data_IF_674308966316
#
_entry.id   IF_674308966316
#
_cell.length_a   1.000
_cell.length_b   1.000
_cell.length_c   1.000
_cell.angle_alpha   90.00
_cell.angle_beta   90.00
_cell.angle_gamma   90.00
#
_symmetry.space_group_name_H-M   'P 1'
#
loop_
_entity.id
_entity.type
_entity.pdbx_description
1 polymer ?
#
# COMPACT_ATOMS: atom_id res chain seq x y z
N UNK A 1 4.84 5.44 -7.69
CA UNK A 1 4.89 4.04 -7.82
C UNK A 1 3.33 3.58 -8.70
N UNK A 2 2.11 3.74 -7.57
CA UNK A 2 1.06 3.29 -7.59
C UNK A 2 0.29 3.79 -9.28
N UNK A 3 0.24 4.75 -8.88
CA UNK A 3 -0.58 5.47 -10.40
C UNK A 3 0.37 5.46 -11.36
N UNK A 4 1.67 5.58 -11.54
CA UNK A 4 1.95 5.37 -12.59
C UNK A 4 1.76 3.80 -13.41
N UNK A 5 1.88 2.56 -11.96
CA UNK A 5 1.41 1.23 -12.58
C UNK A 5 0.07 1.16 -13.33
N UNK A 6 -0.90 2.01 -12.76
CA UNK A 6 -2.15 2.07 -12.92
C UNK A 6 -1.76 2.71 -14.79
N UNK A 7 -1.49 3.85 -14.52
CA UNK A 7 -1.43 4.60 -15.95
C UNK A 7 -0.64 3.74 -17.02
N UNK A 8 0.02 3.01 -16.94
CA UNK A 8 0.91 1.82 -17.74
C UNK A 8 -0.08 0.65 -17.95
N UNK A 9 -0.79 0.61 -16.74
CA UNK A 9 -1.97 -0.95 -17.18
C UNK A 9 -2.82 -0.53 -18.12
N UNK A 10 -3.62 0.95 -18.17
CA UNK A 10 -4.26 1.49 -18.83
C UNK A 10 -4.13 1.28 -20.35
N UNK A 11 -2.88 1.99 -20.62
CA UNK A 11 -2.52 1.85 -21.71
C UNK A 11 -2.14 0.82 -22.32
N UNK A 12 -1.83 -0.61 -21.36
CA UNK A 12 -1.35 -1.93 -22.32
C UNK A 12 -3.12 -2.47 -22.33
N UNK A 13 -3.91 -1.81 -21.84
CA UNK A 13 -5.76 -1.82 -21.75
C UNK A 13 -6.47 -1.59 -23.16
N UNK A 14 -6.06 0.01 -23.60
CA UNK A 14 -6.46 0.40 -24.57
C UNK A 14 -5.69 -0.14 -25.92
N UNK A 15 -4.42 -0.60 -25.57
CA UNK A 15 -3.91 -1.00 -26.98
C UNK A 15 -3.91 -2.36 -27.52
N UNK A 16 -4.28 -3.21 -26.16
CA UNK A 16 -4.71 -4.53 -26.33
C UNK A 16 -6.17 -4.46 -27.34
N UNK A 17 -6.85 -3.73 -26.36
CA UNK A 17 -8.60 -3.71 -27.05
C UNK A 17 -8.76 -3.21 -28.65
N UNK A 18 -7.77 -2.49 -28.85
CA UNK A 18 -7.51 -1.69 -30.30
C UNK A 18 -7.57 -2.63 -31.68
N UNK A 19 -6.61 -3.17 -30.87
CA UNK A 19 -5.65 -4.13 -31.65
C UNK A 19 -6.89 -5.35 -31.98
N UNK A 20 -7.79 -5.47 -30.91
CA UNK A 20 -8.53 -7.05 -30.98
C UNK A 20 -10.27 -6.60 -31.71
N UNK A 21 -10.24 -4.93 -31.53
CA UNK A 21 -11.04 -4.51 -32.75
C UNK A 21 -10.67 -3.97 -33.94
N UNK A 22 -9.87 -4.11 -34.38
CA UNK A 22 -9.01 -4.01 -35.74
C UNK A 22 -9.21 -5.44 -36.18
N UNK A 23 -8.57 -6.37 -35.66
CA UNK A 23 -8.34 -8.02 -35.92
C UNK A 23 -10.00 -8.12 -36.04
N UNK A 24 -10.48 -8.41 -35.30
CA UNK A 24 -12.16 -8.95 -35.53
C UNK A 24 -12.76 -7.94 -36.78
N UNK A 25 -12.76 -6.59 -36.94
CA UNK A 25 -13.22 -5.56 -38.17
C UNK A 25 -12.63 -6.28 -39.41
N UNK A 26 -11.44 -6.33 -39.38
CA UNK A 26 -10.65 -7.09 -40.54
C UNK A 26 -11.18 -8.46 -40.57
N UNK A 27 -11.02 -9.36 -39.55
CA UNK A 27 -11.44 -10.60 -40.10
C UNK A 27 -12.97 -10.70 -40.73
N UNK A 28 -13.98 -9.69 -39.99
CA UNK A 28 -14.93 -10.04 -40.83
C UNK A 28 -14.87 -9.45 -42.50
N UNK A 29 -14.31 -8.37 -42.98
CA UNK A 29 -14.01 -8.09 -44.23
C UNK A 29 -13.46 -9.53 -45.40
N UNK A 30 -12.39 -10.03 -44.57
CA UNK A 30 -11.50 -11.38 -45.05
C UNK A 30 -12.81 -11.99 -45.28
N UNK A 31 -13.84 -12.77 -44.49
CA UNK A 31 -14.99 -13.49 -44.87
C UNK A 31 -15.55 -13.27 -45.49
N UNK A 32 -15.82 -12.04 -45.63
CA UNK A 32 -16.56 -11.51 -47.33
C UNK A 32 -15.72 -11.47 -48.25
N UNK A 33 -14.54 -11.42 -48.21
CA UNK A 33 -13.92 -11.48 -49.41
C UNK A 33 -13.12 -10.19 -50.06
N UNK A 34 -13.50 -9.01 -49.35
CA UNK A 34 -13.41 -7.91 -49.20
C UNK A 34 -12.05 -7.48 -49.35
N UNK A 35 -10.97 -8.66 -48.27
CA UNK A 35 -9.36 -8.63 -48.60
C UNK A 35 -8.68 -9.76 -48.34
N UNK A 36 -7.92 -10.15 -49.00
CA UNK A 36 -7.00 -11.12 -48.90
C UNK A 36 -6.73 -11.87 -47.35
N UNK A 37 -6.64 -13.14 -47.11
CA UNK A 37 -6.42 -13.92 -45.96
C UNK A 37 -4.69 -13.46 -45.43
N UNK A 38 -3.49 -13.13 -46.54
CA UNK A 38 -2.34 -12.91 -46.92
C UNK A 38 -2.18 -11.49 -46.17
N UNK A 39 -3.14 -10.57 -47.00
CA UNK A 39 -3.00 -9.46 -46.37
C UNK A 39 -3.49 -9.07 -44.78
N UNK A 40 -4.72 -9.35 -44.61
CA UNK A 40 -5.21 -9.76 -43.09
C UNK A 40 -3.70 -10.07 -42.15
N UNK A 41 -3.19 -11.32 -42.35
CA UNK A 41 -2.35 -11.67 -41.38
C UNK A 41 -1.13 -10.82 -41.13
N UNK A 42 -0.61 -10.12 -42.63
CA UNK A 42 0.55 -9.47 -42.82
C UNK A 42 -0.04 -7.83 -42.29
N UNK A 43 -1.06 -7.89 -42.53
CA UNK A 43 -1.24 -6.45 -41.66
C UNK A 43 -1.52 -6.29 -40.29
N UNK A 44 -2.08 -7.15 -39.78
CA UNK A 44 -2.26 -7.14 -38.72
C UNK A 44 -0.94 -7.33 -37.32
N UNK A 45 -0.23 -8.20 -38.04
CA UNK A 45 1.25 -8.47 -37.79
C UNK A 45 1.97 -7.06 -37.71
N UNK A 46 2.57 -6.60 -38.75
CA UNK A 46 2.90 -5.33 -38.70
C UNK A 46 2.18 -4.09 -37.66
N UNK A 47 1.01 -4.24 -37.77
CA UNK A 47 0.04 -3.38 -36.48
C UNK A 47 0.56 -3.42 -35.24
N UNK A 48 -0.03 -4.96 -35.05
CA UNK A 48 1.10 -5.49 -33.40
C UNK A 48 2.43 -4.72 -32.94
N UNK A 49 3.55 -5.49 -34.25
CA UNK A 49 4.51 -4.69 -33.83
C UNK A 49 4.69 -3.30 -34.08
N UNK A 50 4.08 -2.48 -34.95
CA UNK A 50 3.67 -0.85 -34.59
C UNK A 50 3.51 -0.61 -33.25
N UNK A 51 2.47 -1.03 -32.66
CA UNK A 51 1.87 -1.10 -30.66
C UNK A 51 3.12 -1.35 -30.17
N UNK A 52 3.88 -2.36 -30.23
CA UNK A 52 4.78 -2.99 -29.26
C UNK A 52 5.84 -1.90 -28.99
N UNK A 53 6.34 -1.61 -30.73
CA UNK A 53 7.54 -0.83 -30.76
C UNK A 53 7.52 1.14 -30.09
N UNK A 54 5.94 1.39 -30.14
CA UNK A 54 5.75 2.77 -29.53
C UNK A 54 5.76 2.37 -27.93
N UNK A 55 5.09 1.53 -27.05
CA UNK A 55 4.69 1.52 -26.47
C UNK A 55 6.25 1.19 -25.63
N UNK A 56 7.36 0.12 -26.21
CA UNK A 56 8.58 0.07 -25.68
C UNK A 56 9.56 1.43 -25.80
N UNK A 57 9.33 2.33 -27.25
CA UNK A 57 10.35 3.33 -26.77
C UNK A 57 9.90 4.21 -26.02
N UNK A 58 8.48 4.51 -25.57
CA UNK A 58 8.17 5.70 -24.55
C UNK A 58 7.79 5.12 -23.57
N UNK A 59 7.91 4.28 -22.96
CA UNK A 59 8.45 3.51 -21.91
C UNK A 59 9.87 3.37 -21.49
N UNK A 60 11.03 3.55 -22.52
CA UNK A 60 12.17 3.48 -22.21
C UNK A 60 12.61 4.95 -22.00
N UNK A 61 12.50 5.50 -22.98
CA UNK A 61 12.62 7.42 -22.61
C UNK A 61 12.23 7.79 -21.54
N UNK A 62 10.64 7.46 -21.24
CA UNK A 62 10.55 7.75 -19.39
C UNK A 62 11.13 7.35 -18.44
N UNK A 63 11.70 6.07 -18.30
CA UNK A 63 12.75 5.22 -17.46
C UNK A 63 13.81 6.15 -17.58
N UNK A 64 14.65 6.47 -18.66
CA UNK A 64 15.96 7.17 -18.78
C UNK A 64 15.56 8.47 -18.27
N UNK A 65 14.58 9.21 -18.46
CA UNK A 65 14.37 11.01 -17.76
C UNK A 65 13.98 10.52 -16.48
N UNK A 66 13.53 9.96 -15.55
CA UNK A 66 13.00 9.40 -14.57
C UNK A 66 14.26 9.11 -13.81
N UNK A 67 15.15 8.43 -14.26
CA UNK A 67 16.71 7.86 -14.17
C UNK A 67 17.51 9.05 -13.93
N UNK A 68 17.46 10.20 -14.78
CA UNK A 68 18.28 11.76 -14.52
C UNK A 68 17.83 12.47 -14.09
N UNK A 69 16.32 12.09 -13.59
CA UNK A 69 16.16 12.93 -12.57
C UNK A 69 16.28 12.46 -10.87
N UNK A 70 15.91 10.89 -11.05
CA UNK A 70 16.42 10.55 -9.80
C UNK A 70 18.14 10.44 -9.01
N UNK A 71 18.73 10.79 -10.10
CA UNK A 71 20.43 10.67 -10.26
C UNK A 71 21.02 12.36 -10.04
N UNK A 72 19.88 13.34 -10.65
CA UNK A 72 19.98 14.88 -9.44
C UNK A 72 20.23 15.04 -8.40
N UNK A 73 21.60 15.66 -8.05
CA UNK A 73 21.83 15.40 -6.93
C UNK A 73 21.13 17.02 -6.08
N UNK A 74 20.74 17.53 -7.18
CA UNK A 74 20.36 19.09 -6.57
C UNK A 74 18.93 18.44 -5.79
N UNK A 75 18.23 17.69 -6.78
CA UNK A 75 17.04 17.69 -6.47
C UNK A 75 16.52 16.62 -5.33
N UNK A 76 17.43 15.42 -5.33
CA UNK A 76 17.51 14.70 -4.16
C UNK A 76 17.46 15.00 -2.54
N UNK A 77 17.97 16.32 -2.33
CA UNK A 77 17.74 16.89 -1.55
C UNK A 77 16.11 17.94 -0.51
N UNK A 78 15.62 18.12 -2.05
CA UNK A 78 14.38 18.47 -1.73
C UNK A 78 13.24 17.82 -2.73
N UNK A 79 12.77 16.44 -1.55
CA UNK A 79 11.51 15.52 -1.93
C UNK A 79 10.79 15.95 -2.45
N UNK A 80 9.90 17.35 -2.20
CA UNK A 80 9.08 17.85 -2.56
C UNK A 80 8.98 18.09 -4.18
N UNK A 81 10.01 18.83 -4.37
CA UNK A 81 10.54 19.59 -5.83
C UNK A 81 11.05 18.21 -6.80
N UNK A 82 11.70 17.42 -6.52
CA UNK A 82 11.63 16.02 -7.35
C UNK A 82 9.73 15.10 -7.36
N UNK A 83 9.13 15.34 -6.75
CA UNK A 83 7.66 14.91 -6.87
C UNK A 83 7.36 15.16 -8.20
N UNK A 84 7.59 16.74 -7.54
CA UNK A 84 7.18 17.87 -8.77
C UNK A 84 7.44 17.48 -10.00
N UNK A 85 8.51 17.59 -10.25
CA UNK A 85 9.44 16.81 -11.52
C UNK A 85 8.95 16.31 -12.13
N UNK A 86 8.78 14.74 -11.44
CA UNK A 86 8.66 13.65 -11.90
C UNK A 86 7.18 13.69 -12.25
N UNK A 87 5.84 14.41 -11.27
CA UNK A 87 4.74 14.27 -11.98
C UNK A 87 4.60 15.16 -13.50
N UNK A 88 5.86 16.21 -13.71
CA UNK A 88 5.44 16.49 -15.01
C UNK A 88 6.06 15.85 -16.06
N UNK A 89 7.23 14.49 -15.75
CA UNK A 89 7.41 13.68 -16.98
C UNK A 89 6.18 13.09 -17.09
N UNK A 90 5.81 12.07 -15.74
CA UNK A 90 4.23 11.42 -16.32
C UNK A 90 3.30 12.20 -16.75
N UNK A 91 3.23 13.32 -16.55
CA UNK A 91 2.24 14.18 -17.60
C UNK A 91 2.50 14.22 -18.86
N UNK A 92 3.99 14.53 -18.98
CA UNK A 92 4.43 14.55 -20.71
C UNK A 92 4.20 13.24 -21.37
N UNK A 93 4.71 12.31 -20.91
CA UNK A 93 4.69 10.97 -21.44
C UNK A 93 3.24 10.57 -21.69
N UNK A 94 2.41 10.89 -21.05
CA UNK A 94 0.82 10.38 -20.52
C UNK A 94 0.57 11.26 -21.93
N UNK A 95 0.45 12.78 -22.50
CA UNK A 95 0.03 13.22 -23.59
C UNK A 95 1.07 12.67 -24.65
N UNK A 96 2.46 12.40 -24.61
CA UNK A 96 2.87 11.20 -25.69
C UNK A 96 2.44 9.97 -26.07
N UNK A 97 1.44 9.30 -25.17
CA UNK A 97 1.31 8.10 -25.75
C UNK A 97 -0.30 8.44 -26.30
N UNK A 98 -0.66 9.35 -26.04
CA UNK A 98 -2.37 9.70 -26.54
C UNK A 98 -2.39 10.47 -27.86
N UNK A 99 -1.02 11.46 -28.38
CA UNK A 99 -0.42 11.82 -29.36
C UNK A 99 -0.30 10.70 -30.25
N UNK A 100 0.54 9.62 -29.59
CA UNK A 100 1.00 7.81 -30.54
C UNK A 100 0.30 7.38 -31.17
N UNK A 101 -1.57 7.23 -30.15
CA UNK A 101 -2.22 6.61 -30.34
C UNK A 101 -3.28 7.25 -31.69
N UNK A 102 -3.56 8.27 -31.85
CA UNK A 102 -4.02 9.33 -32.71
C UNK A 102 -3.26 9.14 -34.11
N UNK A 103 -1.75 9.40 -33.94
CA UNK A 103 -0.83 8.50 -35.17
C UNK A 103 -1.16 7.53 -35.44
N UNK A 104 -1.14 6.30 -34.36
CA UNK A 104 -1.25 5.26 -35.32
C UNK A 104 -3.00 4.77 -35.97
N UNK A 105 -4.13 5.41 -35.44
CA UNK A 105 -4.83 5.54 -36.14
C UNK A 105 -4.70 5.94 -37.62
N UNK A 106 -4.19 7.30 -37.23
CA UNK A 106 -4.08 7.83 -39.14
C UNK A 106 -3.18 6.71 -39.39
N UNK A 107 -2.19 6.11 -39.54
CA UNK A 107 -1.55 5.17 -39.71
C UNK A 107 -2.24 3.90 -40.44
N UNK A 108 -3.19 3.05 -39.54
CA UNK A 108 -3.18 2.42 -39.76
C UNK A 108 -4.78 2.49 -41.28
N UNK A 109 -5.41 3.78 -41.00
CA UNK A 109 -5.89 4.18 -42.39
C UNK A 109 -5.30 4.66 -43.48
N UNK A 110 -4.11 5.59 -43.05
CA UNK A 110 -3.36 5.19 -44.50
C UNK A 110 -2.78 4.09 -44.95
N UNK A 111 -2.41 3.12 -43.90
CA UNK A 111 -1.96 1.59 -45.26
C UNK A 111 -2.87 0.69 -45.28
N UNK A 112 -4.61 0.95 -44.95
CA UNK A 112 -5.44 0.34 -45.49
C UNK A 112 -5.93 0.95 -46.66
N UNK A 113 -6.01 2.13 -46.92
CA UNK A 113 -6.01 3.00 -48.57
C UNK A 113 -4.88 2.63 -49.42
N UNK A 114 -3.44 2.25 -48.79
CA UNK A 114 -2.49 1.74 -50.20
C UNK A 114 -2.25 0.29 -50.16
N UNK A 115 -2.78 -0.39 -49.48
CA UNK A 115 -2.05 -1.96 -49.58
C UNK A 115 -3.42 -2.70 -49.42
N UNK A 116 -4.85 -2.08 -49.40
CA UNK A 116 -5.87 -2.96 -49.08
C UNK A 116 -6.61 -2.32 -50.44
N UNK A 117 -7.34 -3.23 -51.11
CA UNK A 117 -8.58 -3.41 -52.18
C UNK A 117 -9.57 -2.91 -52.01
N UNK A 118 -10.13 -2.73 -50.75
CA UNK A 118 -11.21 -1.43 -50.74
C UNK A 118 -10.83 -0.47 -51.25
N UNK A 119 -12.74 -0.15 -50.99
CA UNK A 119 -12.86 1.13 -51.02
C UNK A 119 -12.80 2.22 -49.99
N UNK A 120 -12.30 3.32 -50.26
CA UNK A 120 -12.36 4.46 -49.04
C UNK A 120 -13.49 4.71 -48.41
N UNK A 121 -14.53 4.57 -49.19
CA UNK A 121 -15.83 4.40 -48.49
C UNK A 121 -16.13 3.33 -47.09
N UNK A 122 -15.81 2.11 -47.58
CA UNK A 122 -15.32 0.82 -46.98
C UNK A 122 -14.70 0.74 -45.61
N UNK A 123 -13.02 1.72 -45.83
CA UNK A 123 -12.17 2.30 -44.90
C UNK A 123 -12.53 3.03 -44.21
N UNK A 124 -13.36 3.96 -44.54
CA UNK A 124 -13.71 5.21 -43.81
C UNK A 124 -14.94 4.75 -42.60
N UNK A 125 -15.74 3.68 -43.26
CA UNK A 125 -16.60 3.37 -42.16
C UNK A 125 -16.29 2.14 -40.82
N UNK A 126 -14.98 1.37 -41.79
CA UNK A 126 -14.25 0.74 -40.60
C UNK A 126 -13.87 1.38 -40.01
N UNK A 127 -13.05 2.53 -39.98
CA UNK A 127 -12.44 3.19 -38.71
C UNK A 127 -13.39 4.05 -38.29
N UNK A 128 -14.25 4.09 -38.44
CA UNK A 128 -15.60 4.90 -37.85
C UNK A 128 -15.81 4.17 -37.02
N UNK A 129 -16.28 2.41 -37.07
CA UNK A 129 -16.69 1.51 -36.02
C UNK A 129 -15.44 1.61 -35.18
N UNK A 130 -14.23 1.47 -35.47
CA UNK A 130 -13.15 1.39 -34.88
C UNK A 130 -12.82 2.26 -33.65
N UNK A 131 -13.36 3.50 -34.27
CA UNK A 131 -13.03 5.06 -33.46
C UNK A 131 -14.13 4.67 -32.54
N UNK A 132 -16.30 4.87 -32.74
CA UNK A 132 -16.63 4.71 -31.91
C UNK A 132 -16.63 3.38 -30.75
N UNK A 133 -16.10 2.01 -31.21
CA UNK A 133 -15.64 1.20 -30.37
C UNK A 133 -14.74 2.04 -29.23
N UNK A 134 -13.62 2.05 -29.47
CA UNK A 134 -12.59 2.99 -28.77
C UNK A 134 -13.06 3.99 -27.91
N UNK A 135 -14.07 4.75 -28.05
CA UNK A 135 -15.01 5.38 -27.20
C UNK A 135 -15.65 4.53 -26.35
N UNK A 136 -16.08 3.76 -26.57
CA UNK A 136 -17.01 3.21 -25.75
C UNK A 136 -16.06 2.13 -24.90
N UNK A 137 -14.62 1.91 -24.93
CA UNK A 137 -13.36 1.60 -24.41
C UNK A 137 -12.88 2.55 -22.96
N UNK A 138 -13.02 3.58 -23.91
CA UNK A 138 -12.33 4.92 -22.90
C UNK A 138 -13.48 5.34 -22.18
N UNK A 139 -14.78 5.41 -22.42
CA UNK A 139 -15.56 5.62 -21.15
C UNK A 139 -15.74 4.49 -20.30
N UNK A 140 -15.72 3.20 -20.39
CA UNK A 140 -15.27 1.91 -19.32
C UNK A 140 -14.06 2.53 -18.61
N UNK A 141 -13.11 2.16 -19.17
CA UNK A 141 -12.16 1.95 -18.40
C UNK A 141 -11.52 3.95 -17.94
N UNK A 142 -12.51 5.21 -17.82
CA UNK A 142 -12.72 6.36 -16.80
C UNK A 142 -13.52 5.87 -16.07
N UNK A 143 -15.04 5.22 -15.91
CA UNK A 143 -15.24 4.69 -15.10
C UNK A 143 -15.03 3.76 -13.92
N UNK A 144 -14.05 2.71 -14.42
CA UNK A 144 -13.16 2.21 -13.59
C UNK A 144 -12.64 2.92 -13.01
N UNK A 145 -11.35 3.78 -13.76
CA UNK A 145 -10.17 4.82 -12.69
C UNK A 145 -10.89 5.32 -11.43
N UNK A 146 -12.36 5.94 -11.99
CA UNK A 146 -13.09 6.39 -10.99
C UNK A 146 -13.37 5.63 -9.35
N UNK A 147 -13.83 4.67 -9.76
CA UNK A 147 -14.07 3.75 -8.85
C UNK A 147 -12.86 3.16 -8.38
N UNK A 148 -11.88 2.67 -8.86
CA UNK A 148 -10.29 2.51 -8.43
C UNK A 148 -9.99 3.56 -7.44
N UNK A 149 -10.11 5.00 -7.94
CA UNK A 149 -9.46 5.84 -7.33
C UNK A 149 -10.35 6.17 -6.06
N UNK A 150 -11.42 5.82 -5.72
CA UNK A 150 -12.53 6.12 -4.34
C UNK A 150 -12.21 4.73 -3.57
N UNK A 151 -11.69 3.82 -4.15
CA UNK A 151 -11.41 2.69 -3.29
C UNK A 151 -9.92 3.29 -2.65
N UNK A 152 -9.15 3.52 -3.00
CA UNK A 152 -7.74 3.99 -2.88
C UNK A 152 -7.98 5.57 -1.52
N UNK A 153 -8.57 6.36 -2.11
CA UNK A 153 -8.85 7.35 -1.48
C UNK A 153 -9.24 7.01 0.15
N UNK A 154 -10.24 5.55 0.13
CA UNK A 154 -11.18 4.97 1.20
C UNK A 154 -9.98 4.19 2.40
N UNK A 155 -9.40 3.40 1.16
CA UNK A 155 -7.92 2.52 2.06
C UNK A 155 -7.26 3.38 2.85
N UNK A 156 -6.83 4.44 1.98
CA UNK A 156 -5.85 5.93 2.65
C UNK A 156 -6.12 6.30 3.48
N UNK A 157 -7.58 6.56 3.58
CA UNK A 157 -7.95 7.59 4.73
C UNK A 157 -8.07 6.39 6.28
N UNK A 158 -8.74 4.93 5.66
CA UNK A 158 -8.60 3.62 6.96
C UNK A 158 -7.28 3.73 7.59
N UNK A 159 -5.87 3.63 6.60
CA UNK A 159 -4.52 3.65 6.96
C UNK A 159 -4.45 4.67 8.55
N UNK A 160 -4.83 6.00 7.50
CA UNK A 160 -4.27 7.15 8.06
C UNK A 160 -4.99 7.06 9.65
N UNK A 161 -6.13 6.69 9.80
CA UNK A 161 -7.20 6.37 11.52
C UNK A 161 -6.43 5.67 12.09
N UNK A 162 -5.73 4.11 10.98
CA UNK A 162 -4.88 3.34 12.27
C UNK A 162 -3.69 3.57 12.67
N UNK A 163 -3.40 4.81 12.17
CA UNK A 163 -1.67 5.30 12.50
C UNK A 163 -1.95 6.57 13.53
N UNK A 164 -3.30 6.78 13.56
CA UNK A 164 -3.15 8.12 14.43
C UNK A 164 -3.81 7.35 15.80
N UNK A 165 -4.85 6.28 15.72
CA UNK A 165 -4.52 5.50 16.66
C UNK A 165 -3.68 4.98 17.58
N UNK A 166 -2.88 4.08 16.56
CA UNK A 166 -1.33 4.01 17.19
C UNK A 166 -0.58 5.10 17.29
N UNK A 167 -0.53 6.04 17.35
CA UNK A 167 0.10 7.96 17.62
C UNK A 167 -0.35 8.55 19.09
N UNK A 168 -1.73 8.24 19.11
CA UNK A 168 -2.93 8.03 20.37
C UNK A 168 -2.38 7.49 21.50
N UNK A 169 -2.34 5.75 20.95
CA UNK A 169 -1.97 4.79 22.57
C UNK A 169 -0.54 5.18 22.75
N UNK A 170 0.55 5.59 21.73
CA UNK A 170 1.75 6.02 22.09
C UNK A 170 1.99 7.37 23.05
N UNK A 171 1.34 7.63 22.93
CA UNK A 171 1.32 9.14 23.70
C UNK A 171 0.70 8.52 25.34
N UNK A 172 -0.30 7.95 25.30
CA UNK A 172 -1.30 7.51 26.88
C UNK A 172 0.15 6.49 27.42
N UNK A 173 0.74 5.27 26.41
CA UNK A 173 2.18 4.65 27.07
C UNK A 173 3.27 5.56 27.50
N UNK A 174 3.41 7.17 27.04
CA UNK A 174 4.21 7.63 27.63
C UNK A 174 3.57 8.62 29.64
N UNK A 175 2.55 8.22 29.59
CA UNK A 175 1.45 9.13 30.48
C UNK A 175 1.54 8.44 31.75
N UNK A 176 1.51 6.34 30.91
CA UNK A 176 1.55 5.78 31.95
C UNK A 176 2.74 5.83 33.02
N UNK A 177 4.04 6.01 32.36
CA UNK A 177 5.03 5.50 32.94
C UNK A 177 5.11 7.38 33.96
N UNK A 178 5.14 8.19 33.79
CA UNK A 178 4.67 9.39 34.85
C UNK A 178 3.81 8.82 35.44
N UNK A 179 2.37 8.43 35.57
CA UNK A 179 1.66 8.12 36.62
C UNK A 179 2.08 7.19 37.47
N UNK A 180 2.61 6.10 36.88
CA UNK A 180 3.61 4.79 38.03
C UNK A 180 4.44 5.26 38.50
N UNK A 181 5.41 6.34 38.37
CA UNK A 181 6.28 6.97 39.22
C UNK A 181 5.66 7.42 40.34
N UNK A 182 4.50 8.48 39.97
CA UNK A 182 3.98 9.58 40.73
C UNK A 182 2.84 8.52 41.74
N UNK A 183 2.44 7.91 41.34
CA UNK A 183 1.62 6.55 41.97
C UNK A 183 2.55 5.99 43.34
N UNK A 184 4.17 5.68 42.72
CA UNK A 184 4.54 4.96 43.64
C UNK A 184 5.31 5.53 44.43
N UNK A 185 5.66 6.86 44.10
CA UNK A 185 5.93 8.17 45.48
C UNK A 185 4.88 8.25 46.48
N UNK A 186 3.88 8.42 46.18
CA UNK A 186 2.41 8.42 46.85
C UNK A 186 2.35 7.77 47.72
N UNK A 187 2.43 6.11 47.51
CA UNK A 187 2.60 4.82 48.41
C UNK A 187 3.74 4.53 49.22
N UNK A 188 4.70 4.82 48.80
CA UNK A 188 5.84 4.88 49.71
C UNK A 188 5.97 5.97 50.78
N UNK A 189 5.52 6.94 49.86
CA UNK A 189 5.53 8.61 51.45
C UNK A 189 4.57 8.39 52.45
N UNK A 190 3.00 7.56 51.93
CA UNK A 190 1.89 7.59 53.25
C UNK A 190 2.57 6.59 53.59
N UNK A 191 3.25 5.53 53.42
CA UNK A 191 3.61 4.02 54.52
C UNK A 191 5.08 4.21 54.72
N UNK A 192 5.50 5.65 54.61
CA UNK A 192 6.32 6.39 55.35
C UNK A 192 6.44 7.16 56.69
N UNK A 193 5.69 7.86 56.31
CA UNK A 193 5.15 9.04 57.49
C UNK A 193 4.57 8.38 58.52
N UNK A 194 3.70 7.38 58.83
CA UNK A 194 3.46 6.26 59.75
C UNK A 194 4.62 5.70 60.22
N UNK A 195 5.68 6.11 60.08
CA UNK A 195 6.56 5.62 60.57
C UNK A 195 7.91 6.61 61.25
N UNK A 196 7.49 7.11 61.17
CA UNK A 196 8.82 8.73 61.80
C UNK A 196 9.86 8.51 60.84
N UNK A 197 10.43 7.82 59.75
CA UNK A 197 11.57 7.64 59.11
C UNK A 197 11.32 8.86 57.93
N UNK A 198 12.73 9.52 57.40
CA UNK A 198 12.69 10.48 57.06
C UNK A 198 12.47 10.93 55.53
N UNK A 199 11.70 12.14 55.20
CA UNK A 199 11.15 11.96 53.62
C UNK A 199 12.59 12.33 52.73
N UNK A 200 13.92 12.46 53.04
CA UNK A 200 14.70 12.64 52.22
C UNK A 200 15.09 10.96 51.70
N UNK A 201 14.66 10.29 52.39
CA UNK A 201 14.87 8.49 51.64
C UNK A 201 13.96 7.99 50.62
N UNK A 202 12.89 9.11 50.88
CA UNK A 202 11.73 8.74 49.84
C UNK A 202 11.84 9.52 48.32
N UNK A 203 12.56 10.73 47.96
CA UNK A 203 12.62 11.43 46.77
C UNK A 203 14.03 10.42 46.38
N UNK A 204 15.23 9.96 47.15
CA UNK A 204 16.28 9.49 46.58
C UNK A 204 15.61 7.83 45.92
N UNK A 205 14.71 7.54 46.28
CA UNK A 205 14.23 6.04 46.03
C UNK A 205 13.28 6.44 44.93
N UNK A 206 12.39 7.40 44.82
CA UNK A 206 11.49 7.51 43.62
C UNK A 206 12.66 8.07 42.51
N UNK A 207 13.86 8.50 42.87
CA UNK A 207 14.56 8.90 41.87
C UNK A 207 15.46 8.01 41.22
N UNK A 208 15.97 6.93 41.76
CA UNK A 208 16.25 5.50 41.52
C UNK A 208 15.70 4.87 40.94
N UNK A 209 14.17 4.84 41.21
CA UNK A 209 13.09 3.76 40.48
C UNK A 209 13.07 4.53 38.70
N UNK A 210 12.56 5.62 38.88
CA UNK A 210 12.37 6.34 38.03
C UNK A 210 13.51 6.22 36.81
N UNK A 211 14.29 6.35 37.31
CA UNK A 211 16.04 6.45 36.45
C UNK A 211 15.78 4.66 36.11
N UNK A 212 15.90 3.28 36.66
CA UNK A 212 15.34 2.51 36.30
C UNK A 212 14.44 2.23 35.48
N UNK A 213 13.20 2.70 35.24
CA UNK A 213 12.12 2.59 34.53
C UNK A 213 12.77 3.31 32.93
N UNK A 214 13.27 4.28 33.29
CA UNK A 214 13.94 5.01 32.06
C UNK A 214 14.54 3.84 31.14
N UNK A 215 15.52 3.43 32.33
CA UNK A 215 16.20 2.05 31.47
C UNK A 215 15.97 1.00 31.07
N UNK A 216 15.00 0.58 31.47
CA UNK A 216 14.12 -0.39 31.09
C UNK A 216 13.69 -0.19 29.72
N UNK A 217 12.57 1.06 29.70
CA UNK A 217 12.07 1.57 28.92
C UNK A 217 12.69 1.47 27.48
N UNK A 218 14.32 2.25 27.49
CA UNK A 218 15.10 2.39 26.61
C UNK A 218 15.81 0.97 26.02
N UNK A 219 15.89 0.21 26.83
CA UNK A 219 15.99 -1.16 26.49
C UNK A 219 15.06 -1.93 25.64
N UNK A 220 13.90 -2.20 26.02
CA UNK A 220 12.73 -2.41 25.02
C UNK A 220 12.29 -1.89 24.16
N UNK A 221 12.50 -0.75 23.67
CA UNK A 221 12.48 -0.11 22.73
C UNK A 221 13.77 -0.14 21.94
N UNK A 222 15.12 -0.23 22.26
CA UNK A 222 15.79 -0.79 21.25
C UNK A 222 16.11 -2.13 20.72
N UNK A 223 15.34 -3.06 21.57
CA UNK A 223 14.91 -4.70 21.28
C UNK A 223 13.77 -4.37 20.15
N UNK A 224 12.86 -3.54 19.93
CA UNK A 224 11.48 -3.33 19.19
C UNK A 224 12.02 -2.92 18.14
N UNK A 225 12.66 -2.01 17.78
CA UNK A 225 13.56 -1.54 16.71
C UNK A 225 13.95 -2.31 15.71
N UNK A 226 14.38 -3.59 16.22
CA UNK A 226 15.26 -4.59 15.74
C UNK A 226 13.96 -5.82 15.36
N UNK A 227 13.23 -6.11 16.01
CA UNK A 227 11.99 -6.86 15.88
C UNK A 227 10.89 -5.88 14.41
N UNK A 228 10.67 -5.20 14.95
CA UNK A 228 9.59 -4.20 14.11
C UNK A 228 10.19 -4.09 12.51
N UNK A 229 11.73 -4.17 12.34
CA UNK A 229 12.12 -3.85 11.73
C UNK A 229 12.02 -5.68 10.57
N UNK A 230 12.61 -6.49 11.46
CA UNK A 230 12.21 -8.14 10.45
C UNK A 230 10.72 -7.79 10.38
N UNK A 231 10.30 -7.60 11.59
CA UNK A 231 8.78 -7.88 11.02
C UNK A 231 8.00 -7.19 9.85
N UNK A 232 8.26 -5.66 9.43
CA UNK A 232 7.94 -5.05 8.44
C UNK A 232 8.98 -5.75 6.76
N UNK A 233 10.05 -6.02 7.30
CA UNK A 233 11.05 -6.98 5.71
C UNK A 233 9.90 -8.16 5.68
N UNK A 234 9.74 -8.84 6.66
CA UNK A 234 8.88 -10.15 6.48
C UNK A 234 7.01 -10.18 6.05
N UNK A 235 6.28 -8.88 6.25
CA UNK A 235 5.46 -8.74 5.52
C UNK A 235 5.41 -7.81 4.54
N UNK A 236 6.40 -6.97 3.81
CA UNK A 236 6.84 -6.93 2.83
C UNK A 236 6.99 -8.08 2.04
N UNK A 237 8.23 -9.15 1.90
CA UNK A 237 8.17 -10.48 1.09
C UNK A 237 6.54 -11.09 1.44
N UNK A 238 5.73 -11.13 2.57
CA UNK A 238 4.37 -12.25 2.37
C UNK A 238 3.66 -11.03 1.29
N UNK A 239 3.80 -9.80 1.27
CA UNK A 239 3.02 -9.25 0.18
C UNK A 239 3.25 -9.28 -1.09
N UNK A 240 4.96 -9.06 -1.11
CA UNK A 240 5.43 -9.14 -2.75
C UNK A 240 4.61 -11.23 -3.70
N UNK A 241 4.50 -12.35 -2.58
CA UNK A 241 4.56 -13.31 -2.68
C UNK A 241 3.28 -13.53 -3.15
N UNK A 242 1.92 -12.87 -2.17
CA UNK A 242 0.58 -12.98 -2.38
C UNK A 242 0.61 -12.17 -3.85
N UNK A 243 1.01 -11.19 -3.87
CA UNK A 243 0.56 -10.57 -5.32
C UNK A 243 1.00 -11.30 -6.64
N UNK A 244 2.20 -11.72 -6.11
CA UNK A 244 3.27 -12.68 -7.30
C UNK A 244 2.15 -13.64 -8.08
N UNK A 245 1.26 -14.36 -7.36
CA UNK A 245 0.75 -15.16 -7.41
C UNK A 245 -1.12 -14.92 -7.91
N UNK A 246 -1.24 -13.87 -7.08
CA UNK A 246 -2.04 -13.53 -8.12
C UNK A 246 -1.81 -12.60 -9.10
N UNK A 247 -1.14 -11.74 -9.93
CA UNK A 247 -1.26 -11.54 -10.99
C UNK A 247 -0.66 -12.87 -12.12
N UNK A 248 0.02 -13.55 -11.77
CA UNK A 248 0.34 -15.05 -12.24
C UNK A 248 -0.73 -15.44 -12.68
N UNK A 249 -2.13 -15.61 -11.66
CA UNK A 249 -3.32 -16.10 -12.25
C UNK A 249 -4.12 -15.21 -13.27
N UNK A 250 -3.79 -14.12 -13.10
CA UNK A 250 -4.66 -13.17 -13.72
C UNK A 250 -4.30 -13.15 -15.34
N UNK A 251 -2.64 -12.99 -15.39
CA UNK A 251 -2.15 -12.85 -16.78
C UNK A 251 -2.27 -14.61 -17.30
N UNK A 252 -2.79 -15.83 -16.69
CA UNK A 252 -3.71 -16.71 -17.08
C UNK A 252 -4.70 -16.59 -17.74
N UNK A 253 -5.55 -15.87 -17.24
CA UNK A 253 -6.94 -15.87 -17.41
C UNK A 253 -6.83 -15.16 -18.45
N UNK A 254 -6.64 -13.54 -18.88
CA UNK A 254 -6.37 -12.77 -19.70
C UNK A 254 -6.07 -13.44 -21.10
N UNK A 255 -4.71 -14.57 -20.76
CA UNK A 255 -4.05 -15.36 -21.55
C UNK A 255 -5.31 -16.25 -22.74
N UNK A 256 -5.98 -16.90 -21.48
CA UNK A 256 -7.31 -17.73 -22.13
C UNK A 256 -8.15 -17.40 -22.60
N UNK A 257 -8.89 -15.36 -21.96
CA UNK A 257 -9.65 -15.01 -22.38
C UNK A 257 -9.12 -14.58 -24.24
N UNK A 258 -8.02 -14.23 -24.20
CA UNK A 258 -7.80 -13.63 -25.86
C UNK A 258 -7.49 -15.05 -26.82
N UNK A 259 -7.26 -16.19 -26.24
CA UNK A 259 -7.42 -17.40 -27.03
C UNK A 259 -8.73 -17.48 -27.75
N UNK A 260 -9.99 -17.43 -27.06
CA UNK A 260 -11.42 -17.54 -27.65
C UNK A 260 -12.15 -16.17 -28.41
N UNK A 261 -10.64 -15.37 -28.40
CA UNK A 261 -11.16 -14.03 -29.74
C UNK A 261 -11.50 -14.53 -31.06
N UNK A 262 -10.26 -15.61 -31.12
CA UNK A 262 -9.62 -16.40 -32.54
C UNK A 262 -11.75 -17.11 -32.67
N UNK A 263 -12.26 -17.11 -32.38
CA UNK A 263 -13.44 -17.85 -32.25
C UNK A 263 -14.68 -16.64 -32.46
N UNK A 264 -14.73 -15.14 -31.67
CA UNK A 264 -15.55 -14.44 -32.10
C UNK A 264 -15.83 -13.61 -32.88
N UNK A 265 -17.28 -13.38 -33.38
CA UNK A 265 -17.57 -12.56 -34.34
C UNK A 265 -18.02 -11.37 -33.65
N UNK A 266 -18.30 -11.10 -32.67
CA UNK A 266 -19.11 -9.95 -32.21
C UNK A 266 -18.09 -9.06 -30.87
N UNK A 267 -17.84 -8.27 -31.84
CA UNK A 267 -16.28 -6.88 -31.08
C UNK A 267 -17.19 -6.58 -29.68
N UNK A 268 -18.24 -5.82 -29.79
CA UNK A 268 -18.97 -5.50 -28.63
C UNK A 268 -19.16 -6.81 -27.36
N UNK A 269 -19.27 -7.78 -27.50
CA UNK A 269 -20.19 -9.01 -26.19
C UNK A 269 -18.32 -8.97 -25.90
N UNK A 270 -17.15 -9.29 -26.99
CA UNK A 270 -15.43 -9.57 -26.22
C UNK A 270 -15.14 -7.91 -25.40
N UNK A 271 -15.66 -6.89 -25.84
CA UNK A 271 -15.11 -5.35 -25.18
C UNK A 271 -15.93 -5.98 -23.80
N UNK A 272 -17.63 -6.56 -23.74
CA UNK A 272 -17.96 -6.47 -22.46
C UNK A 272 -16.91 -7.75 -21.57
N UNK A 273 -16.92 -8.82 -22.10
CA UNK A 273 -16.23 -9.92 -21.75
C UNK A 273 -15.17 -9.35 -20.70
N UNK A 274 -14.42 -8.94 -21.94
CA UNK A 274 -12.42 -8.65 -21.48
C UNK A 274 -12.59 -7.37 -20.00
N UNK A 275 -13.56 -6.64 -20.08
CA UNK A 275 -13.79 -5.62 -19.43
C UNK A 275 -14.23 -6.31 -18.28
N UNK A 276 -15.16 -6.93 -17.70
CA UNK A 276 -15.95 -7.02 -16.86
C UNK A 276 -14.43 -8.15 -16.13
N UNK A 277 -13.72 -8.55 -16.84
CA UNK A 277 -12.69 -9.86 -16.26
C UNK A 277 -12.05 -8.89 -15.69
N UNK A 278 -11.27 -7.86 -16.36
CA UNK A 278 -10.13 -6.79 -15.49
C UNK A 278 -10.57 -6.40 -14.34
N UNK A 279 -12.09 -5.35 -14.44
CA UNK A 279 -12.62 -5.09 -13.19
C UNK A 279 -13.05 -6.19 -12.75
N UNK A 280 -12.85 -7.97 -12.41
CA UNK A 280 -12.83 -7.92 -11.35
C UNK A 280 -11.57 -8.40 -10.73
N UNK A 281 -10.44 -8.09 -11.98
CA UNK A 281 -9.23 -8.59 -11.49
C UNK A 281 -8.52 -7.61 -10.50
N UNK A 282 -8.96 -6.62 -11.15
CA UNK A 282 -9.11 -4.90 -10.39
C UNK A 282 -9.52 -4.98 -8.65
N UNK A 283 -10.85 -5.13 -8.55
CA UNK A 283 -11.66 -5.88 -7.15
C UNK A 283 -10.79 -6.77 -6.27
N UNK A 284 -10.13 -7.95 -7.27
CA UNK A 284 -10.07 -9.21 -6.50
C UNK A 284 -7.88 -8.15 -5.75
N UNK A 285 -7.32 -7.55 -6.18
CA UNK A 285 -6.34 -6.96 -6.25
C UNK A 285 -6.06 -5.70 -5.16
N UNK A 286 -7.32 -4.84 -5.06
CA UNK A 286 -8.05 -4.31 -3.91
C UNK A 286 -8.55 -4.76 -2.81
N UNK A 287 -9.30 -6.31 -2.75
CA UNK A 287 -9.52 -7.11 -1.56
C UNK A 287 -8.20 -7.23 -1.01
N UNK A 288 -7.43 -7.82 -2.12
CA UNK A 288 -6.17 -8.27 -1.36
C UNK A 288 -5.30 -7.21 -0.60
N UNK A 289 -5.08 -6.09 -1.17
CA UNK A 289 -4.51 -4.89 -0.40
C UNK A 289 -5.14 -4.19 1.07
N UNK A 290 -6.61 -4.56 0.51
CA UNK A 290 -7.58 -4.40 2.43
C UNK A 290 -6.57 -5.36 3.40
N UNK A 291 -7.36 -6.34 2.89
CA UNK A 291 -6.58 -7.38 3.89
C UNK A 291 -5.13 -7.10 4.57
N UNK A 292 -4.11 -6.99 3.26
CA UNK A 292 -2.44 -7.16 3.55
C UNK A 292 -3.02 -6.03 4.37
N UNK A 293 -3.09 -4.86 4.16
CA UNK A 293 -3.28 -3.17 5.29
C UNK A 293 -3.89 -3.94 6.15
N UNK A 294 -4.85 -4.38 7.06
CA UNK A 294 -5.16 -4.70 8.15
C UNK A 294 -4.51 -5.62 8.95
N UNK A 295 -3.89 -6.66 7.89
CA UNK A 295 -2.95 -7.66 9.03
C UNK A 295 -1.81 -7.19 8.79
N UNK A 296 -0.88 -6.13 8.22
CA UNK A 296 0.09 -5.66 8.49
C UNK A 296 -0.10 -4.74 9.88
N UNK A 297 -1.44 -4.16 10.22
CA UNK A 297 -1.79 -3.26 11.23
C UNK A 297 -1.85 -4.30 12.68
N UNK A 298 -2.75 -5.12 12.45
CA UNK A 298 -3.06 -6.12 13.81
C UNK A 298 -1.24 -6.68 13.98
N UNK A 299 -0.56 -7.26 13.34
CA UNK A 299 0.71 -7.75 13.21
C UNK A 299 1.68 -6.64 14.04
N UNK A 300 1.72 -5.43 13.92
CA UNK A 300 2.20 -4.79 14.33
C UNK A 300 1.80 -3.80 15.57
N UNK A 301 0.17 -3.75 15.69
CA UNK A 301 0.27 -3.39 16.98
C UNK A 301 0.14 -5.14 17.78
N UNK A 302 0.02 -6.39 17.33
CA UNK A 302 0.07 -7.15 18.46
C UNK A 302 1.93 -7.22 18.86
N UNK A 303 2.56 -7.28 17.95
CA UNK A 303 4.35 -6.52 18.97
C UNK A 303 4.18 -5.45 19.73
N UNK A 304 3.80 -4.58 19.46
CA UNK A 304 4.26 -3.30 20.32
C UNK A 304 2.97 -3.90 21.61
N UNK A 305 1.99 -4.22 22.08
CA UNK A 305 1.56 -5.23 22.74
C UNK A 305 2.64 -5.72 23.26
N UNK A 306 2.67 -6.73 22.96
CA UNK A 306 3.96 -8.07 23.55
C UNK A 306 4.97 -6.99 24.09
N UNK A 307 5.77 -5.80 23.77
CA UNK A 307 6.84 -5.06 24.31
C UNK A 307 6.35 -4.43 25.46
N UNK A 308 5.07 -3.76 25.46
CA UNK A 308 4.63 -2.97 26.83
C UNK A 308 4.04 -3.89 27.72
N UNK A 309 3.73 -5.46 27.26
CA UNK A 309 3.76 -6.30 28.72
C UNK A 309 4.84 -6.67 29.05
N UNK A 310 5.92 -6.95 28.23
CA UNK A 310 7.26 -7.38 28.92
C UNK A 310 7.55 -6.08 29.64
N UNK A 311 7.69 -5.04 28.98
CA UNK A 311 7.87 -3.34 29.98
C UNK A 311 7.58 -3.59 30.93
N UNK A 312 6.05 -3.86 31.22
CA UNK A 312 4.90 -3.49 32.38
C UNK A 312 5.42 -4.78 33.44
N UNK A 313 6.09 -6.29 33.28
CA UNK A 313 6.26 -7.09 33.79
C UNK A 313 7.69 -6.66 34.55
N UNK A 314 8.33 -6.28 33.69
CA UNK A 314 10.17 -5.48 34.09
C UNK A 314 9.79 -4.69 35.21
N UNK A 315 9.01 -3.64 34.90
CA UNK A 315 8.54 -2.45 35.69
C UNK A 315 8.14 -2.84 37.15
N UNK A 316 7.39 -4.02 37.04
CA UNK A 316 6.41 -4.68 38.24
C UNK A 316 7.55 -5.37 39.13
N UNK A 317 8.76 -6.44 38.54
CA UNK A 317 9.54 -6.40 39.04
C UNK A 317 10.86 -5.78 39.88
N UNK A 318 10.80 -4.22 39.18
CA UNK A 318 11.94 -3.74 39.35
C UNK A 318 11.27 -2.90 40.77
N UNK A 319 9.72 -2.42 40.75
CA UNK A 319 9.38 -1.90 42.04
C UNK A 319 9.73 -2.78 43.27
N UNK A 320 9.11 -4.16 43.03
CA UNK A 320 9.28 -4.86 44.01
C UNK A 320 10.69 -5.29 44.48
N UNK A 321 11.90 -5.45 44.25
CA UNK A 321 12.90 -5.21 43.89
C UNK A 321 13.57 -4.07 44.93
N UNK A 322 13.04 -2.93 44.49
CA UNK A 322 13.19 -1.41 44.71
C UNK A 322 12.88 -1.24 46.62
N UNK A 323 11.27 -1.89 46.81
CA UNK A 323 10.79 -2.10 47.68
C UNK A 323 11.51 -3.06 48.67
N UNK A 324 12.01 -4.03 48.28
CA UNK A 324 12.64 -5.46 49.04
C UNK A 324 13.83 -4.36 49.59
N UNK A 325 14.51 -3.83 48.82
CA UNK A 325 16.13 -2.86 49.20
C UNK A 325 15.16 -1.82 50.36
N UNK A 326 14.06 -1.28 50.30
CA UNK A 326 14.18 -0.51 51.39
C UNK A 326 13.91 -0.98 52.89
N UNK A 327 13.58 -2.08 53.07
CA UNK A 327 14.09 -3.43 54.60
C UNK A 327 15.33 -3.28 54.67
N UNK A 328 16.55 -3.36 53.99
CA UNK A 328 18.02 -3.00 54.01
C UNK A 328 18.59 -1.48 54.47
N UNK A 329 17.47 -0.51 54.08
CA UNK A 329 18.27 0.68 54.21
C UNK A 329 17.52 1.70 55.55
N UNK A 330 16.04 1.45 55.67
CA UNK A 330 15.61 1.63 56.48
C UNK A 330 14.50 1.36 57.38
N UNK A 331 15.01 0.00 58.31
CA UNK A 331 14.64 -0.41 59.39
C UNK A 331 13.38 -0.88 59.29
N UNK A 332 12.98 -1.44 57.97
CA UNK A 332 11.15 -1.54 57.78
C UNK A 332 11.06 -2.96 58.02
N UNK A 333 9.92 -3.60 58.64
CA UNK A 333 9.80 -4.95 58.76
C UNK A 333 9.15 -5.81 57.11
N UNK A 334 9.39 -6.78 57.47
CA UNK A 334 8.94 -7.37 56.26
C UNK A 334 7.13 -7.38 56.03
N UNK A 335 7.02 -7.07 57.13
CA UNK A 335 5.30 -6.88 56.99
C UNK A 335 5.32 -5.33 55.74
N UNK A 336 5.56 -4.51 56.63
CA UNK A 336 5.18 -3.06 56.03
C UNK A 336 5.75 -3.38 54.34
N UNK A 337 6.97 -3.63 54.33
CA UNK A 337 7.39 -4.05 53.11
C UNK A 337 6.39 -4.28 52.18
N UNK A 338 5.85 -5.88 52.36
CA UNK A 338 4.99 -6.65 51.77
C UNK A 338 3.20 -5.52 51.62
N UNK A 339 3.04 -4.47 52.50
CA UNK A 339 1.76 -3.82 52.37
C UNK A 339 2.07 -2.61 51.43
N UNK A 340 3.25 -2.26 51.19
CA UNK A 340 3.83 -0.70 50.48
C UNK A 340 3.49 -1.84 48.66
N UNK A 341 3.86 -2.98 48.85
CA UNK A 341 3.98 -3.86 47.13
C UNK A 341 2.67 -4.17 47.30
N UNK A 342 1.58 -4.75 47.51
CA UNK A 342 0.18 -5.16 47.82
C UNK A 342 -0.30 -3.77 47.54
N UNK A 343 -0.73 -2.47 48.19
CA UNK A 343 -0.99 -1.17 47.96
C UNK A 343 -0.58 -0.57 46.62
N UNK A 344 0.72 -0.82 46.46
CA UNK A 344 1.00 -0.10 44.87
C UNK A 344 0.24 -1.27 43.85
N UNK A 345 0.33 -2.70 43.97
CA UNK A 345 -0.35 -3.26 42.85
C UNK A 345 -1.55 -2.60 42.78
N UNK A 346 -2.23 -2.69 43.56
CA UNK A 346 -3.85 -2.57 43.82
C UNK A 346 -4.25 -1.10 43.53
N UNK A 347 -3.63 0.05 43.49
CA UNK A 347 -3.31 1.40 42.84
C UNK A 347 -3.12 1.18 41.54
N UNK A 348 -2.20 0.63 41.00
CA UNK A 348 -2.11 0.29 39.92
C UNK A 348 -3.12 -0.95 38.80
N UNK A 349 -3.56 -1.52 39.77
CA UNK A 349 -4.86 -2.51 38.90
C UNK A 349 -6.40 -1.77 38.71
N UNK A 350 -6.46 -0.59 39.87
CA UNK A 350 -7.79 0.30 39.71
C UNK A 350 -7.17 1.64 38.70
N UNK A 351 -5.69 1.26 38.39
CA UNK A 351 -5.80 2.48 37.11
C UNK A 351 -5.45 1.61 35.45
N UNK A 352 -5.43 0.27 35.16
CA UNK A 352 -5.41 0.01 34.50
C UNK A 352 -7.07 -0.27 34.24
N UNK A 353 -7.76 -0.25 34.69
CA UNK A 353 -9.56 -0.80 34.51
C UNK A 353 -10.14 0.13 34.29
N UNK A 354 -9.13 1.17 35.09
CA UNK A 354 -9.99 2.66 34.35
C UNK A 354 -9.82 3.15 33.20
N UNK A 355 -8.20 2.74 32.83
CA UNK A 355 -7.53 3.09 31.35
C UNK A 355 -8.41 1.95 30.04
N UNK A 356 -8.67 0.97 30.08
CA UNK A 356 -9.48 0.12 29.17
C UNK A 356 -11.11 0.24 29.81
N UNK A 357 -11.72 1.05 29.90
CA UNK A 357 -12.87 0.90 29.77
C UNK A 357 -13.38 2.71 29.64
N UNK A 358 -11.87 3.07 29.51
CA UNK A 358 -13.12 4.85 28.59
C UNK A 358 -12.28 5.27 27.21
N UNK A 359 -11.55 3.99 26.71
CA UNK A 359 -11.05 4.54 25.28
C UNK A 359 -12.04 3.29 24.71
#
# INVERSE_FOLDING_TARGET
AAIVSMEKSIEEEKSALMIHQLNSLLRQKMKKKAITKNFFHKFMKKIKEDVDDIGTMIEREREDDEEKLRNNQKLNKDTQTLETELQKIQTHYSNKQNQAQIELRRKIRKNLVKLSEMSTTEIDDLMTKLVNNMAMVDEKIGLEQARQKRALDQRLLKRRQALEYIELEAVNDKQNMDTRVEKFKKTVSESMADSGKVESYSDDIVKELANKFDGIKKYHAKGYNNLSRKKYDSLANSRLTKFSKLVEKQDMEISELLKTEEKSENTTDFIKVYHDLITQHHMEREKLCEELDQNDIKEMRDLEQERTNKENEEMDSEVEKTVKNLTSRTNMTSSEVARIIENHKAEMENYNVFFFFTT
#
